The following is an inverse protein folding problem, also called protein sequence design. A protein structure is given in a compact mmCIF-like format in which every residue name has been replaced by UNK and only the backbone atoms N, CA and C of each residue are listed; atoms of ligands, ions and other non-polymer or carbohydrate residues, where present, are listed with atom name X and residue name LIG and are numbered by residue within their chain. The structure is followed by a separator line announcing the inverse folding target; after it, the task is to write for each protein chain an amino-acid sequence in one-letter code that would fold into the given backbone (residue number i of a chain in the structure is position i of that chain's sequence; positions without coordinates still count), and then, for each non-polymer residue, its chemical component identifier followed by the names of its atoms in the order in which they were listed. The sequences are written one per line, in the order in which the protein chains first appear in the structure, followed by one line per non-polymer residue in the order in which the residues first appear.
data_IF_597100631896
#
_entry.id   IF_597100631896
#
_cell.length_a   1.000
_cell.length_b   1.000
_cell.length_c   1.000
_cell.angle_alpha   90.00
_cell.angle_beta   90.00
_cell.angle_gamma   90.00
#
_symmetry.space_group_name_H-M   'P 1'
#
loop_
_entity.id
_entity.type
_entity.pdbx_description
1 polymer ?
#
# COMPACT_ATOMS: atom_id res chain seq x y z
N UNK A 1 -12.14 8.53 -12.51
CA UNK A 1 -13.16 7.48 -13.51
C UNK A 1 -14.19 7.93 -13.20
N UNK A 2 -14.78 7.81 -14.60
CA UNK A 2 -16.43 8.64 -13.96
C UNK A 2 -17.71 7.77 -14.15
N UNK A 3 -18.43 7.68 -13.59
CA UNK A 3 -19.81 6.49 -13.37
C UNK A 3 -19.93 6.01 -14.30
N UNK A 4 -20.32 6.58 -15.88
CA UNK A 4 -20.34 5.91 -16.93
C UNK A 4 -19.37 4.47 -17.53
N UNK A 5 -18.18 4.86 -17.58
CA UNK A 5 -17.08 4.02 -17.44
C UNK A 5 -17.22 2.75 -16.33
N UNK A 6 -17.17 3.05 -15.02
CA UNK A 6 -17.93 2.11 -14.10
C UNK A 6 -18.68 1.10 -14.36
N UNK A 7 -20.58 1.67 -14.77
CA UNK A 7 -21.06 0.96 -15.61
C UNK A 7 -20.69 0.08 -16.88
N UNK A 8 -20.37 0.14 -17.38
CA UNK A 8 -19.50 -0.50 -18.49
C UNK A 8 -18.69 -1.22 -17.84
N UNK A 9 -17.99 -1.10 -17.24
CA UNK A 9 -17.13 -2.37 -16.00
C UNK A 9 -18.00 -2.99 -15.92
N UNK A 10 -18.93 -2.71 -14.76
CA UNK A 10 -19.75 -3.65 -14.24
C UNK A 10 -20.75 -4.51 -14.85
N UNK A 11 -21.00 -4.34 -16.16
CA UNK A 11 -21.59 -4.93 -17.42
C UNK A 11 -20.61 -5.94 -17.51
N UNK A 12 -19.32 -5.57 -18.06
CA UNK A 12 -18.61 -6.38 -18.79
C UNK A 12 -17.86 -7.34 -17.95
N UNK A 13 -17.70 -7.24 -17.16
CA UNK A 13 -16.67 -7.73 -15.60
C UNK A 13 -17.47 -8.85 -14.88
N UNK A 14 -19.28 -8.30 -14.55
CA UNK A 14 -19.70 -8.68 -12.95
C UNK A 14 -19.13 -7.87 -12.13
N UNK A 15 -19.81 -8.53 -10.93
CA UNK A 15 -19.65 -7.97 -9.68
C UNK A 15 -19.35 -9.02 -8.81
N UNK A 16 -18.66 -9.37 -7.49
CA UNK A 16 -17.62 -8.02 -7.01
C UNK A 16 -16.40 -8.09 -7.90
N UNK A 17 -15.85 -6.75 -8.14
CA UNK A 17 -15.26 -6.40 -8.54
C UNK A 17 -13.93 -4.94 -8.46
N UNK A 18 -12.76 -5.58 -7.87
CA UNK A 18 -11.82 -3.90 -7.79
C UNK A 18 -11.65 -3.66 -9.16
N UNK A 19 -11.44 -2.20 -9.17
CA UNK A 19 -10.99 -1.39 -10.34
C UNK A 19 -10.15 -0.84 -9.99
N UNK A 20 -8.75 -0.91 -10.48
CA UNK A 20 -7.64 0.35 -10.32
C UNK A 20 -7.61 0.88 -11.40
N UNK A 21 -7.32 2.19 -11.35
CA UNK A 21 -7.37 3.53 -12.46
C UNK A 21 -5.97 3.44 -12.32
N UNK A 22 -5.09 3.62 -13.25
CA UNK A 22 -4.15 2.85 -13.94
C UNK A 22 -3.61 5.03 -14.31
N UNK A 23 -4.83 5.76 -14.79
CA UNK A 23 -4.37 7.43 -14.96
C UNK A 23 -4.11 8.08 -13.47
N UNK A 24 -5.35 7.33 -12.99
CA UNK A 24 -5.21 8.33 -11.50
C UNK A 24 -3.71 7.79 -11.10
N UNK A 25 -3.57 6.86 -10.94
CA UNK A 25 -2.06 6.35 -10.07
C UNK A 25 -0.93 6.88 -10.36
N UNK A 26 -0.85 7.22 -12.19
CA UNK A 26 0.11 8.04 -12.85
C UNK A 26 -0.02 9.84 -12.14
N UNK A 27 -1.41 10.03 -12.34
CA UNK A 27 -1.39 11.44 -12.24
C UNK A 27 -0.74 11.63 -11.03
N UNK A 28 -1.32 10.51 -9.46
CA UNK A 28 -0.77 10.56 -8.05
C UNK A 28 0.68 10.81 -7.97
N UNK A 29 1.35 9.75 -8.64
CA UNK A 29 2.81 9.51 -8.78
C UNK A 29 3.25 10.81 -9.05
N UNK A 30 2.72 11.57 -9.97
CA UNK A 30 3.24 12.69 -10.78
C UNK A 30 3.24 13.82 -10.16
N UNK A 31 1.85 13.98 -8.76
CA UNK A 31 1.74 14.81 -8.01
C UNK A 31 3.17 14.94 -6.79
N UNK A 32 3.18 13.63 -6.42
CA UNK A 32 4.53 13.54 -5.44
C UNK A 32 5.35 13.86 -5.70
N UNK A 33 6.03 13.29 -7.32
CA UNK A 33 7.36 13.25 -7.44
C UNK A 33 7.87 14.99 -7.78
N UNK A 34 6.78 15.55 -8.00
CA UNK A 34 6.86 17.24 -8.29
C UNK A 34 6.49 18.07 -6.74
N UNK A 35 5.98 17.10 -5.78
CA UNK A 35 6.49 18.21 -4.34
C UNK A 35 7.48 17.49 -3.87
N UNK A 36 7.65 16.22 -3.56
CA UNK A 36 9.43 16.09 -3.33
C UNK A 36 10.38 16.85 -3.95
N UNK A 37 10.60 16.99 -5.16
CA UNK A 37 11.81 18.07 -5.32
C UNK A 37 12.67 16.82 -6.02
N UNK A 38 14.58 16.56 -5.68
CA UNK A 38 15.11 15.88 -5.85
C UNK A 38 15.12 14.62 -5.35
N UNK A 39 14.22 14.19 -4.23
CA UNK A 39 13.94 12.90 -3.88
C UNK A 39 13.61 11.97 -4.89
N UNK A 40 13.84 10.21 -4.59
CA UNK A 40 13.67 9.31 -5.38
C UNK A 40 12.05 8.98 -4.81
N UNK A 41 11.54 8.29 -5.63
CA UNK A 41 10.08 7.69 -5.62
C UNK A 41 9.92 6.70 -5.32
N UNK A 42 9.86 5.98 -4.15
CA UNK A 42 9.72 4.37 -3.69
C UNK A 42 8.38 4.08 -3.77
N UNK A 43 7.58 3.19 -4.43
CA UNK A 43 6.33 2.60 -4.20
C UNK A 43 6.34 1.20 -3.40
N UNK A 44 5.80 1.73 -1.90
CA UNK A 44 5.49 0.45 -1.37
C UNK A 44 4.53 -0.72 -1.73
N UNK A 45 4.92 -2.21 -2.45
CA UNK A 45 4.09 -2.83 -3.48
C UNK A 45 2.68 -2.98 -2.13
N UNK A 46 2.85 -3.74 -0.79
CA UNK A 46 2.15 -4.02 0.35
C UNK A 46 0.81 -3.25 0.46
N UNK A 47 0.82 -2.14 -0.12
CA UNK A 47 -0.43 -0.83 -0.43
C UNK A 47 -1.49 -1.31 -1.41
N UNK A 48 -0.83 -2.05 -2.58
CA UNK A 48 -1.42 -2.83 -3.94
C UNK A 48 -0.45 -3.56 -4.56
N UNK A 49 -0.32 -4.75 -4.53
CA UNK A 49 0.81 -5.39 -5.54
C UNK A 49 0.01 -5.33 -7.16
N UNK A 50 -1.12 -4.97 -7.08
CA UNK A 50 -1.70 -5.11 -8.65
C UNK A 50 -1.38 -3.48 -9.73
N UNK A 51 -0.78 -2.98 -8.86
CA UNK A 51 -0.75 -1.76 -9.54
C UNK A 51 0.83 -2.00 -10.23
N UNK A 52 1.86 -2.92 -9.95
CA UNK A 52 2.80 -3.46 -10.52
C UNK A 52 2.62 -3.23 -11.81
N UNK A 53 1.51 -3.71 -12.10
CA UNK A 53 0.90 -3.75 -13.76
C UNK A 53 0.34 -2.24 -14.81
N UNK A 54 1.05 -1.15 -14.07
CA UNK A 54 0.68 -0.16 -14.47
C UNK A 54 1.91 0.46 -14.03
N UNK A 55 2.89 0.26 -13.43
CA UNK A 55 3.96 1.90 -12.66
C UNK A 55 4.28 2.56 -13.27
N UNK A 56 4.12 3.69 -13.10
CA UNK A 56 4.24 4.95 -13.55
C UNK A 56 5.65 5.55 -13.60
N UNK A 57 6.27 6.11 -14.66
CA UNK A 57 7.52 6.54 -14.58
C UNK A 57 8.16 7.53 -13.63
N UNK A 58 7.58 8.15 -13.05
CA UNK A 58 7.75 9.00 -11.73
C UNK A 58 8.20 8.03 -10.80
N UNK A 59 7.87 6.66 -10.48
CA UNK A 59 8.39 5.56 -9.69
C UNK A 59 9.66 5.14 -9.74
N UNK A 60 10.65 5.74 -8.99
CA UNK A 60 12.30 5.23 -9.22
C UNK A 60 12.47 3.74 -8.50
N UNK A 61 11.78 3.33 -7.52
CA UNK A 61 11.73 1.96 -6.77
C UNK A 61 10.63 1.43 -6.57
N UNK A 62 10.62 -0.07 -5.75
CA UNK A 62 9.81 -0.67 -5.73
C UNK A 62 9.94 -1.02 -4.09
N UNK A 63 9.40 -1.35 -2.82
CA UNK A 63 10.05 -1.91 -1.83
C UNK A 63 8.92 -2.88 -1.65
N UNK A 64 9.48 -4.09 -1.24
CA UNK A 64 9.06 -5.52 -0.88
C UNK A 64 9.28 -5.59 0.52
N UNK A 65 8.63 -6.44 1.07
CA UNK A 65 8.53 -6.47 2.59
C UNK A 65 8.46 -8.29 2.86
N UNK A 66 8.54 -9.28 1.59
CA UNK A 66 8.14 -10.45 2.17
C UNK A 66 8.68 -11.29 0.83
N UNK A 67 9.06 -12.25 1.18
CA UNK A 67 9.26 -13.70 0.04
C UNK A 67 8.59 -13.51 -1.20
N UNK A 68 7.08 -13.27 -0.96
CA UNK A 68 5.98 -13.46 -1.78
C UNK A 68 5.90 -12.35 -2.37
N UNK A 69 5.91 -11.36 -2.01
CA UNK A 69 6.19 -9.57 -2.81
C UNK A 69 7.15 -9.55 -3.95
N UNK A 70 8.29 -10.25 -3.41
CA UNK A 70 9.32 -10.41 -4.41
C UNK A 70 9.38 -11.41 -5.34
N UNK A 71 8.26 -12.40 -5.12
CA UNK A 71 8.04 -13.25 -5.81
C UNK A 71 7.27 -12.95 -7.25
N UNK A 72 5.90 -11.62 -6.80
CA UNK A 72 5.14 -11.53 -7.62
C UNK A 72 5.89 -10.07 -8.24
N UNK A 73 7.28 -9.61 -7.38
CA UNK A 73 7.78 -8.74 -8.32
C UNK A 73 9.07 -9.39 -9.52
N UNK A 74 9.45 -10.55 -9.32
CA UNK A 74 9.65 -11.89 -10.59
C UNK A 74 8.87 -11.92 -11.44
N UNK A 75 7.97 -12.50 -11.18
CA UNK A 75 6.72 -12.74 -11.89
C UNK A 75 5.53 -11.47 -13.21
N UNK A 76 5.87 -10.40 -12.56
CA UNK A 76 5.75 -9.56 -13.73
C UNK A 76 6.85 -8.36 -14.06
N UNK A 77 7.69 -9.31 -13.83
CA UNK A 77 9.18 -8.56 -14.71
C UNK A 77 9.75 -7.44 -14.17
N UNK A 78 9.72 -7.03 -13.10
CA UNK A 78 9.95 -5.71 -12.19
C UNK A 78 11.55 -5.78 -12.52
N UNK A 79 12.47 -4.79 -12.57
CA UNK A 79 13.93 -4.46 -12.61
C UNK A 79 14.78 -4.78 -11.44
N UNK A 80 14.83 -5.55 -10.80
CA UNK A 80 15.67 -5.84 -9.76
C UNK A 80 16.35 -4.94 -9.16
N UNK A 81 17.29 -3.77 -10.07
CA UNK A 81 17.95 -2.81 -9.60
C UNK A 81 16.89 -1.54 -9.22
N UNK A 82 15.31 -2.06 -9.11
CA UNK A 82 14.78 -0.95 -8.53
C UNK A 82 14.05 -1.52 -7.44
N UNK A 83 14.44 -2.51 -6.76
CA UNK A 83 13.99 -3.11 -5.50
C UNK A 83 14.35 -2.90 -4.80
N UNK A 84 14.25 -2.46 -3.54
CA UNK A 84 14.39 -2.65 -2.01
C UNK A 84 13.88 -3.72 -1.35
N UNK A 85 14.59 -4.74 -0.91
CA UNK A 85 14.16 -5.32 0.25
C UNK A 85 13.82 -5.22 1.58
N UNK A 86 13.10 -4.81 1.84
CA UNK A 86 12.46 -4.67 3.75
C UNK A 86 11.64 -5.70 4.26
N UNK A 87 11.21 -5.76 4.96
CA UNK A 87 10.79 -6.56 5.83
C UNK A 87 11.57 -7.16 7.43
N UNK A 88 10.45 -7.35 8.45
CA UNK A 88 10.47 -6.88 9.84
C UNK A 88 11.53 -8.52 9.88
N UNK A 89 10.78 -9.83 9.65
CA UNK A 89 10.97 -11.06 9.40
C UNK A 89 11.89 -11.47 8.29
N UNK A 90 13.14 -11.44 7.99
CA UNK A 90 13.75 -12.46 6.82
C UNK A 90 14.60 -13.89 7.66
N UNK A 91 14.62 -14.57 6.74
CA UNK A 91 15.36 -15.82 6.96
C UNK A 91 16.48 -15.74 5.90
N UNK A 92 17.15 -16.42 6.52
CA UNK A 92 18.68 -16.93 5.63
C UNK A 92 18.52 -16.86 3.76
N UNK A 93 17.27 -17.90 3.42
CA UNK A 93 16.66 -18.36 2.61
C UNK A 93 15.72 -16.86 1.55
N UNK A 94 15.48 -16.11 1.98
CA UNK A 94 14.55 -15.11 1.56
C UNK A 94 15.35 -14.00 1.81
N UNK A 95 16.81 -13.91 2.55
CA UNK A 95 17.79 -12.89 2.43
C UNK A 95 18.44 -13.07 0.59
N UNK A 96 19.47 -14.90 0.64
CA UNK A 96 19.94 -15.55 -0.42
C UNK A 96 18.67 -15.28 -1.62
N UNK A 97 17.48 -15.04 -1.47
CA UNK A 97 16.78 -14.84 -2.98
C UNK A 97 16.47 -13.58 -3.63
N UNK A 98 16.71 -12.70 -2.47
CA UNK A 98 16.91 -11.08 -2.44
C UNK A 98 17.95 -10.89 -3.17
N UNK A 99 19.45 -11.17 -2.96
CA UNK A 99 20.78 -10.93 -3.53
C UNK A 99 20.30 -11.97 -4.74
N UNK A 100 19.78 -13.05 -5.19
CA UNK A 100 20.20 -13.87 -6.36
C UNK A 100 19.37 -12.71 -7.10
N UNK A 101 18.34 -12.97 -6.84
CA UNK A 101 17.42 -11.40 -7.80
C UNK A 101 17.83 -10.49 -8.03
N UNK A 102 18.90 -10.09 -7.61
CA UNK A 102 19.33 -8.59 -7.60
C UNK A 102 18.79 -7.72 -7.08
N UNK A 103 17.66 -7.44 -6.02
CA UNK A 103 17.59 -6.46 -5.50
C UNK A 103 18.56 -5.18 -5.11
N UNK A 104 18.22 -4.13 -5.42
CA UNK A 104 19.44 -2.96 -5.50
C UNK A 104 19.32 -2.58 -3.86
N UNK A 105 18.83 -2.63 -3.08
CA UNK A 105 19.18 -2.60 -1.50
C UNK A 105 17.94 -3.67 -0.81
N UNK A 106 18.66 -3.91 0.60
CA UNK A 106 18.32 -4.85 1.63
C UNK A 106 18.17 -3.56 2.60
N UNK A 107 17.01 -4.23 3.57
CA UNK A 107 16.85 -3.34 4.85
C UNK A 107 17.52 -4.17 6.28
N UNK A 108 18.44 -3.67 6.79
CA UNK A 108 18.41 -4.63 8.39
C UNK A 108 18.04 -4.11 9.34
N UNK A 109 16.95 -4.71 9.70
CA UNK A 109 16.07 -4.51 11.37
C UNK A 109 16.99 -4.57 12.53
N UNK A 110 17.89 -5.58 12.73
CA UNK A 110 19.05 -5.69 13.45
C UNK A 110 20.22 -6.15 13.51
N UNK A 111 21.41 -5.97 14.32
CA UNK A 111 22.98 -7.15 14.17
C UNK A 111 22.61 -7.73 13.42
N UNK A 112 21.60 -9.19 13.73
CA UNK A 112 21.49 -10.29 13.75
C UNK A 112 21.26 -10.73 11.65
N UNK A 113 19.99 -9.87 11.68
CA UNK A 113 19.96 -9.68 10.02
C UNK A 113 20.81 -8.91 9.12
N UNK A 114 21.71 -7.65 9.92
CA UNK A 114 22.51 -7.70 9.02
C UNK A 114 23.74 -8.66 8.63
N UNK A 115 24.24 -9.53 10.03
CA UNK A 115 25.30 -10.55 9.64
C UNK A 115 24.65 -12.06 9.27
N UNK A 116 22.92 -11.73 9.10
CA UNK A 116 23.18 -12.68 7.97
C UNK A 116 22.82 -12.51 6.29
N UNK A 117 22.92 -11.07 6.33
CA UNK A 117 23.16 -10.24 5.12
C UNK A 117 24.19 -10.35 4.65
N UNK A 118 25.11 -10.35 5.52
CA UNK A 118 26.79 -10.46 5.10
C UNK A 118 27.31 -11.44 4.61
N UNK A 119 26.76 -12.83 5.17
CA UNK A 119 26.68 -14.12 5.43
C UNK A 119 26.30 -15.17 3.75
N UNK A 120 24.72 -14.59 3.62
CA UNK A 120 24.24 -14.70 2.43
C UNK A 120 25.32 -14.07 1.13
N UNK A 121 25.85 -12.34 1.41
CA UNK A 121 26.35 -12.09 0.16
C UNK A 121 27.89 -12.75 -0.07
N UNK A 122 28.04 -12.94 1.20
CA UNK A 122 29.59 -13.96 1.26
C UNK A 122 29.56 -14.94 -0.10
N UNK A 123 28.41 -15.82 0.56
CA UNK A 123 27.87 -17.36 0.02
C UNK A 123 28.11 -16.88 -1.52
N UNK A 124 27.13 -15.69 -2.06
CA UNK A 124 27.32 -14.92 -3.48
C UNK A 124 28.49 -14.85 -3.91
N UNK A 125 29.21 -14.65 -3.77
CA UNK A 125 30.28 -14.24 -4.25
C UNK A 125 30.18 -12.55 -3.78
N UNK A 126 29.16 -11.65 -4.06
CA UNK A 126 28.67 -10.35 -4.08
C UNK A 126 28.90 -9.59 -2.71
N UNK A 127 28.86 -8.62 -3.20
CA UNK A 127 28.89 -7.26 -2.07
C UNK A 127 27.36 -6.76 -2.17
N UNK A 128 26.91 -6.47 -1.07
CA UNK A 128 25.16 -5.53 -1.36
C UNK A 128 24.99 -4.46 -0.72
N UNK A 129 24.08 -3.69 -1.19
CA UNK A 129 24.11 -2.19 -0.55
C UNK A 129 23.04 -2.67 0.51
N UNK A 130 23.10 -2.12 1.90
CA UNK A 130 22.62 -1.90 2.84
C UNK A 130 21.88 -0.98 3.61
N UNK A 131 20.45 -0.58 4.04
CA UNK A 131 20.26 0.61 4.77
C UNK A 131 19.75 -0.08 6.21
N UNK A 132 20.25 0.27 7.28
CA UNK A 132 20.55 0.29 8.37
C UNK A 132 18.95 0.62 9.02
N UNK A 133 17.56 0.42 9.74
CA UNK A 133 16.48 0.55 9.69
C UNK A 133 16.64 1.20 11.40
N UNK A 134 16.21 2.67 11.53
CA UNK A 134 16.31 3.06 13.11
C UNK A 134 15.01 2.95 13.27
N UNK A 135 14.68 2.39 15.27
CA UNK A 135 13.30 2.52 15.35
C UNK A 135 12.94 3.61 15.56
N UNK A 136 11.52 3.32 16.13
CA UNK A 136 10.32 4.40 16.10
C UNK A 136 9.93 3.69 17.54
N UNK A 137 10.54 3.42 18.23
CA UNK A 137 10.45 2.55 19.40
C UNK A 137 8.86 1.73 19.72
N UNK A 138 8.97 0.77 18.65
CA UNK A 138 8.25 -0.16 17.98
C UNK A 138 9.13 -1.57 17.95
N UNK A 139 8.17 -2.66 17.60
CA UNK A 139 9.36 -3.93 16.95
C UNK A 139 10.02 -3.77 15.66
N UNK A 140 9.89 -2.76 15.35
CA UNK A 140 10.80 -2.76 13.53
C UNK A 140 12.32 -1.62 14.35
N UNK A 141 13.37 -2.18 13.59
CA UNK A 141 14.47 -1.34 13.43
C UNK A 141 14.97 -1.33 14.69
N UNK A 142 16.55 -0.97 14.81
CA UNK A 142 16.91 -1.42 15.86
C UNK A 142 17.53 0.36 16.66
N UNK A 143 17.66 0.23 17.71
CA UNK A 143 18.20 2.09 18.63
C UNK A 143 19.47 2.35 17.99
N UNK A 144 19.83 3.32 18.14
CA UNK A 144 20.91 4.40 18.00
C UNK A 144 22.44 4.15 18.07
N UNK A 145 22.18 3.40 19.28
CA UNK A 145 23.28 2.70 19.49
C UNK A 145 23.45 1.58 18.91
N UNK A 146 22.72 0.28 18.80
CA UNK A 146 22.64 -0.46 17.89
C UNK A 146 23.18 -0.42 16.21
N UNK A 147 22.71 0.43 15.97
CA UNK A 147 23.18 1.34 14.37
C UNK A 147 24.37 1.92 14.33
N UNK A 148 25.08 3.02 15.40
CA UNK A 148 26.11 3.29 15.44
C UNK A 148 26.94 2.13 15.60
N UNK A 149 27.04 1.10 16.66
CA UNK A 149 27.76 -0.46 16.78
C UNK A 149 27.87 -0.67 15.53
N UNK A 150 26.75 -0.88 14.65
CA UNK A 150 27.18 -1.97 13.26
C UNK A 150 27.63 -1.29 12.47
N UNK A 151 27.60 0.75 11.87
CA UNK A 151 28.60 1.39 11.52
C UNK A 151 29.96 1.11 12.28
N UNK A 152 30.66 1.06 13.12
CA UNK A 152 31.93 1.10 13.81
C UNK A 152 32.48 -0.25 13.60
N UNK A 153 31.36 -1.04 13.67
CA UNK A 153 32.09 -2.54 13.16
C UNK A 153 31.70 -2.93 11.81
N UNK A 154 31.80 -2.37 10.49
CA UNK A 154 31.37 -1.95 9.40
C UNK A 154 32.66 -3.01 8.49
N UNK A 155 34.05 -2.81 8.93
CA UNK A 155 34.79 -3.98 8.47
C UNK A 155 34.91 -5.39 8.24
N UNK A 156 33.66 -5.46 9.68
CA UNK A 156 33.88 -7.18 9.48
C UNK A 156 32.52 -7.52 9.02
N UNK A 157 32.15 -6.50 8.73
CA UNK A 157 31.00 -7.12 7.04
C UNK A 157 31.18 -6.78 5.80
N UNK A 158 32.27 -7.74 5.65
CA UNK A 158 32.72 -7.96 3.94
C UNK A 158 31.53 -7.87 2.80
N UNK A 159 31.02 -8.35 3.16
CA UNK A 159 29.83 -8.76 1.93
C UNK A 159 28.45 -7.28 1.69
N UNK A 160 28.83 -6.49 2.81
CA UNK A 160 28.07 -5.77 2.97
C UNK A 160 28.90 -4.14 2.56
N UNK A 161 27.75 -3.31 1.79
CA UNK A 161 27.98 -2.05 1.38
C UNK A 161 26.60 -0.73 2.79
N UNK A 162 27.24 -0.98 3.62
CA UNK A 162 25.95 0.33 4.60
C UNK A 162 25.97 1.82 3.99
N UNK A 163 24.79 1.68 3.41
CA UNK A 163 24.51 3.18 2.66
C UNK A 163 23.33 4.21 2.78
N UNK A 164 22.51 3.54 3.61
CA UNK A 164 21.61 4.83 3.81
C UNK A 164 20.72 3.76 5.38
N UNK A 165 20.37 4.94 6.34
CA UNK A 165 19.85 4.89 7.21
C UNK A 165 18.15 4.65 6.53
N UNK A 166 17.80 4.06 6.72
CA UNK A 166 16.06 3.81 7.26
C UNK A 166 14.95 3.97 7.78
N UNK A 167 14.03 4.95 7.80
CA UNK A 167 13.32 5.12 8.91
C UNK A 167 11.06 5.14 8.59
N UNK A 168 10.70 4.63 9.42
CA UNK A 168 9.44 4.46 9.39
C UNK A 168 8.69 4.26 10.51
N UNK A 169 7.52 5.38 11.12
CA UNK A 169 7.22 5.70 12.41
C UNK A 169 5.40 5.26 12.50
N UNK A 170 5.24 5.33 11.47
CA UNK A 170 4.07 4.91 11.17
C UNK A 170 3.11 5.54 10.20
N UNK A 171 1.90 5.48 9.92
CA UNK A 171 0.83 6.08 8.96
C UNK A 171 -0.23 6.75 9.44
N UNK A 172 -0.72 7.72 8.42
CA UNK A 172 -1.97 8.60 8.71
C UNK A 172 -1.57 9.97 9.49
N UNK A 173 -0.48 9.79 9.40
CA UNK A 173 0.08 11.19 10.18
C UNK A 173 -0.49 12.47 9.90
N UNK A 174 -1.36 13.38 10.98
CA UNK A 174 -2.05 14.13 10.58
C UNK A 174 -1.47 15.73 11.47
N UNK A 175 -0.46 15.32 11.81
CA UNK A 175 0.79 16.29 12.56
C UNK A 175 2.11 16.44 11.91
N UNK A 176 2.44 17.42 10.83
CA UNK A 176 3.47 17.55 9.82
C UNK A 176 4.55 18.02 11.00
N UNK A 177 4.62 18.65 12.09
CA UNK A 177 5.55 18.78 12.73
C UNK A 177 6.32 17.50 13.19
N UNK A 178 5.48 16.29 12.97
CA UNK A 178 6.23 15.25 13.66
C UNK A 178 7.42 14.88 12.16
N UNK A 179 6.96 14.94 10.99
CA UNK A 179 7.78 14.64 9.46
C UNK A 179 9.06 16.00 9.66
N UNK A 180 8.55 16.97 10.17
CA UNK A 180 9.84 17.85 10.12
C UNK A 180 10.76 17.34 11.23
N UNK A 181 10.43 16.88 12.09
CA UNK A 181 11.29 16.64 13.39
C UNK A 181 12.04 15.50 13.40
N UNK A 182 11.07 14.47 12.50
CA UNK A 182 11.62 12.93 11.77
C UNK A 182 13.06 13.02 11.09
N UNK A 183 12.64 13.99 9.94
CA UNK A 183 13.94 14.60 9.02
C UNK A 183 14.96 14.88 9.65
N UNK A 184 14.91 16.06 10.76
CA UNK A 184 16.05 16.65 11.18
C UNK A 184 16.87 15.67 12.34
N UNK A 185 16.13 14.98 13.04
CA UNK A 185 16.75 13.71 13.64
C UNK A 185 17.50 12.80 12.54
N UNK A 186 17.28 12.40 11.29
CA UNK A 186 17.82 11.43 10.50
C UNK A 186 18.63 12.33 9.81
N UNK A 187 19.16 13.54 10.00
CA UNK A 187 20.16 14.26 9.28
C UNK A 187 20.88 14.28 10.11
N UNK A 188 20.71 14.63 11.56
CA UNK A 188 21.64 14.37 12.44
C UNK A 188 22.27 13.66 12.77
N UNK A 189 21.47 12.36 12.33
CA UNK A 189 21.73 10.67 12.87
C UNK A 189 23.20 10.55 11.83
N UNK A 190 22.94 10.77 10.15
CA UNK A 190 23.19 10.72 9.30
C UNK A 190 24.71 11.29 9.49
N UNK A 191 24.46 12.72 9.59
CA UNK A 191 25.93 13.40 9.81
C UNK A 191 26.84 13.05 11.21
N UNK A 192 25.90 12.71 12.22
CA UNK A 192 26.90 12.14 13.25
C UNK A 192 27.98 10.55 12.71
N UNK A 193 27.08 9.57 11.70
CA UNK A 193 28.07 8.64 11.24
C UNK A 193 28.95 8.89 10.08
N UNK A 194 28.84 9.74 9.16
CA UNK A 194 29.73 10.32 8.56
C UNK A 194 30.51 11.44 8.99
N UNK A 195 30.72 11.92 10.23
CA UNK A 195 32.19 12.48 10.74
C UNK A 195 33.04 11.74 11.97
N UNK A 196 31.76 10.90 12.38
CA UNK A 196 32.60 10.02 13.62
C UNK A 196 33.00 8.87 13.41
N UNK A 197 32.24 8.27 12.38
CA UNK A 197 32.06 6.92 11.90
C UNK A 197 33.28 6.47 10.42
N UNK A 198 32.74 7.75 9.57
CA UNK A 198 33.57 7.75 8.22
C UNK A 198 32.78 6.85 7.57
N UNK A 199 31.83 7.39 7.27
CA UNK A 199 30.82 7.10 6.28
C UNK A 199 30.75 8.00 5.16
N UNK A 200 30.79 7.83 4.15
CA UNK A 200 30.43 9.21 3.46
C UNK A 200 29.01 8.56 2.26
N UNK A 201 28.54 9.94 2.17
CA UNK A 201 27.07 10.04 1.08
C UNK A 201 25.74 9.47 1.55
N UNK A 202 25.90 9.23 3.06
CA UNK A 202 24.69 8.38 3.53
C UNK A 202 23.10 8.80 3.10
N UNK A 203 22.36 8.04 2.37
CA UNK A 203 20.94 8.41 1.93
C UNK A 203 20.24 8.04 2.79
N UNK A 204 19.02 8.42 3.10
CA UNK A 204 17.56 8.59 3.83
C UNK A 204 16.50 7.66 2.93
N UNK A 205 16.57 6.41 3.49
CA UNK A 205 14.80 5.85 2.84
C UNK A 205 13.96 6.10 3.87
N UNK A 206 13.14 7.08 3.76
CA UNK A 206 12.27 7.29 4.68
C UNK A 206 10.40 7.58 3.80
N UNK A 207 9.95 7.18 4.99
CA UNK A 207 8.56 6.48 5.15
C UNK A 207 8.05 7.94 5.92
N UNK A 208 7.35 9.15 5.30
CA UNK A 208 6.89 9.81 5.65
C UNK A 208 5.59 9.52 6.27
N UNK A 209 4.65 8.39 5.93
CA UNK A 209 3.43 7.83 6.44
C UNK A 209 2.00 8.97 6.49
N UNK A 210 2.26 9.98 5.66
CA UNK A 210 1.13 10.92 5.19
C UNK A 210 -0.04 10.43 4.76
N UNK A 211 -1.41 11.18 5.80
CA UNK A 211 -2.68 10.47 5.62
C UNK A 211 -3.38 10.66 4.24
N UNK A 212 -4.33 9.74 4.08
CA UNK A 212 -4.93 9.20 3.05
C UNK A 212 -6.76 9.96 3.41
N UNK A 213 -7.12 10.38 2.84
CA UNK A 213 -8.58 10.78 3.28
C UNK A 213 -9.79 9.87 2.65
N UNK A 214 -9.87 9.31 4.05
CA UNK A 214 -11.25 8.15 3.56
C UNK A 214 -12.99 8.36 3.33
N UNK A 215 -12.90 9.49 4.39
CA UNK A 215 -14.22 9.62 4.59
C UNK A 215 -14.75 11.00 4.63
N UNK A 216 -13.82 12.19 4.24
CA UNK A 216 -14.49 13.70 4.29
C UNK A 216 -15.13 14.16 2.78
N UNK A 217 -15.23 15.33 2.66
CA UNK A 217 -16.17 15.88 1.87
C UNK A 217 -14.75 16.41 0.89
N UNK A 218 -13.96 16.42 0.98
CA UNK A 218 -12.83 16.47 0.05
C UNK A 218 -11.39 16.42 -0.04
N UNK A 219 -11.62 14.72 -0.28
CA UNK A 219 -10.14 14.42 0.30
C UNK A 219 -9.24 14.17 -0.82
N UNK A 220 -9.54 14.49 -1.89
CA UNK A 220 -8.08 15.00 -3.03
C UNK A 220 -7.84 16.23 -2.78
N UNK A 221 -8.86 17.66 -2.49
CA UNK A 221 -7.77 18.70 -1.86
C UNK A 221 -7.51 18.66 -0.35
N UNK A 222 -7.78 17.59 0.40
CA UNK A 222 -7.06 17.69 2.55
C UNK A 222 -5.85 16.79 1.57
N UNK A 223 -5.86 15.81 0.76
CA UNK A 223 -4.44 14.97 0.26
C UNK A 223 -3.54 15.77 0.06
N UNK A 224 -3.77 16.51 -1.05
CA UNK A 224 -2.78 17.45 -2.06
C UNK A 224 -2.40 18.69 -0.96
N UNK A 225 -3.32 19.19 -0.25
CA UNK A 225 -2.93 20.19 0.84
C UNK A 225 -1.53 19.43 1.97
N UNK A 226 -1.94 18.65 2.11
CA UNK A 226 -0.50 17.72 2.73
C UNK A 226 0.40 17.26 2.22
N UNK A 227 0.52 16.94 1.16
CA UNK A 227 1.69 16.33 -0.39
C UNK A 227 2.47 17.69 0.09
N UNK A 228 1.82 19.17 -0.62
CA UNK A 228 2.37 20.19 -0.23
C UNK A 228 3.40 20.41 0.62
N UNK A 229 2.73 20.23 1.64
CA UNK A 229 3.77 20.82 2.91
C UNK A 229 5.02 20.04 3.55
N UNK A 230 4.47 19.00 3.54
CA UNK A 230 5.36 17.98 3.65
C UNK A 230 6.22 17.53 2.59
N UNK A 231 5.96 17.55 1.16
CA UNK A 231 6.76 17.73 0.11
C UNK A 231 7.77 18.60 0.15
N UNK A 232 7.48 19.96 0.39
CA UNK A 232 8.09 21.05 0.97
C UNK A 232 9.62 20.66 2.03
N UNK A 233 9.33 20.18 2.82
CA UNK A 233 10.10 19.76 4.28
C UNK A 233 11.10 18.49 3.34
N UNK A 234 10.59 17.41 2.35
CA UNK A 234 11.45 16.32 1.94
C UNK A 234 12.17 16.94 1.12
N UNK A 235 11.73 17.96 0.19
CA UNK A 235 12.67 18.69 -0.88
C UNK A 235 14.23 19.07 -0.37
N UNK A 236 13.63 20.15 1.00
CA UNK A 236 14.83 20.72 1.08
C UNK A 236 15.70 19.91 2.16
N UNK A 237 15.60 18.86 2.35
CA UNK A 237 16.11 17.67 2.70
C UNK A 237 17.20 17.07 1.62
N UNK A 238 16.29 16.58 0.67
CA UNK A 238 16.61 16.35 -0.51
C UNK A 238 17.75 17.27 -1.61
N UNK A 239 17.68 18.22 -1.52
CA UNK A 239 18.60 19.35 -1.85
C UNK A 239 20.36 19.31 -0.94
N UNK A 240 20.10 18.85 0.31
CA UNK A 240 21.59 18.39 0.56
C UNK A 240 21.87 17.36 1.03
N UNK A 241 21.29 15.79 0.69
CA UNK A 241 21.36 14.47 0.63
C UNK A 241 20.46 13.83 -0.19
N UNK A 242 21.05 12.31 -0.33
CA UNK A 242 20.06 11.51 -0.57
C UNK A 242 19.31 11.32 -0.45
N UNK A 243 17.80 11.53 -0.74
CA UNK A 243 16.76 11.06 -0.04
C UNK A 243 15.74 9.76 -1.26
N UNK A 244 15.28 8.76 -0.69
CA UNK A 244 14.30 7.94 -1.15
C UNK A 244 12.93 7.90 -0.13
N UNK A 245 12.27 8.06 -0.78
CA UNK A 245 10.59 8.84 -0.20
C UNK A 245 9.66 7.20 -0.24
N UNK A 246 9.16 6.71 0.64
CA UNK A 246 8.61 5.57 0.13
C UNK A 246 6.94 5.63 0.93
N UNK A 247 6.46 5.40 -0.48
CA UNK A 247 4.30 5.77 -0.77
C UNK A 247 4.16 4.40 -0.71
N UNK A 248 3.19 4.10 0.22
CA UNK A 248 2.10 3.35 -0.64
C UNK A 248 0.95 3.86 -0.51
N UNK A 249 -0.29 3.44 0.90
CA UNK A 249 -1.26 4.16 1.31
C UNK A 249 -2.02 5.40 0.42
N UNK A 250 -0.50 6.15 0.41
CA UNK A 250 -1.14 7.58 -0.37
C UNK A 250 -1.08 7.55 -1.81
N UNK A 251 -0.62 6.87 -2.25
CA UNK A 251 -0.65 6.66 -4.02
C UNK A 251 -1.45 5.84 -4.19
N UNK A 252 -1.92 5.07 -3.72
CA UNK A 252 -2.76 3.29 -3.68
C UNK A 252 -3.78 4.44 -3.77
N UNK A 253 -4.41 4.63 -2.57
CA UNK A 253 -5.61 5.14 -1.69
C UNK A 253 -7.13 5.37 -2.93
N UNK A 254 -6.52 6.53 -4.06
CA UNK A 254 -7.60 6.88 -4.35
C UNK A 254 -7.65 6.18 -6.00
N UNK A 255 -6.84 5.66 -6.76
CA UNK A 255 -6.84 4.72 -7.84
C UNK A 255 -8.11 3.37 -7.64
N UNK A 256 -8.67 3.09 -6.30
CA UNK A 256 -9.04 2.27 -6.94
C UNK A 256 -10.62 2.40 -6.21
N UNK A 257 -11.39 1.74 -7.15
CA UNK A 257 -13.12 1.18 -7.03
C UNK A 257 -13.32 0.08 -7.05
N UNK A 258 -14.29 -0.40 -5.52
CA UNK A 258 -14.75 -1.44 -5.50
C UNK A 258 -16.56 -1.85 -5.60
N UNK A 259 -16.45 -2.54 -6.66
CA UNK A 259 -18.00 -3.19 -7.34
C UNK A 259 -18.87 -3.63 -6.92
N UNK A 260 -19.95 -3.80 -5.77
CA UNK A 260 -20.46 -4.98 -5.22
C UNK A 260 -22.30 -4.43 -6.12
N UNK A 261 -22.84 -5.61 -6.10
CA UNK A 261 -24.21 -5.50 -6.29
C UNK A 261 -25.13 -5.78 -5.17
N UNK A 262 -26.42 -5.34 -5.21
CA UNK A 262 -27.55 -5.51 -4.18
C UNK A 262 -28.35 -7.20 -4.84
N UNK A 263 -27.69 -7.81 -3.98
CA UNK A 263 -28.45 -9.48 -4.17
C UNK A 263 -29.64 -9.51 -3.87
N UNK A 264 -29.93 -8.70 -2.71
CA UNK A 264 -31.42 -8.69 -1.96
C UNK A 264 -31.65 -7.57 -1.15
N UNK A 265 -32.94 -6.92 -1.30
CA UNK A 265 -33.24 -5.85 0.14
C UNK A 265 -34.67 -6.59 0.47
N UNK A 266 -34.40 -5.87 1.45
CA UNK A 266 -35.61 -6.51 2.33
C UNK A 266 -35.89 -5.05 3.74
N UNK A 267 -37.11 -4.90 4.33
CA UNK A 267 -37.36 -4.41 4.94
C UNK A 267 -38.04 -5.02 6.77
N UNK A 268 -36.86 -4.78 7.70
CA UNK A 268 -37.30 -5.17 8.74
C UNK A 268 -37.63 -4.07 10.15
N UNK A 269 -39.11 -4.40 10.02
CA UNK A 269 -38.85 -3.38 11.35
C UNK A 269 -38.98 -1.75 11.02
N UNK A 270 -38.98 -1.22 9.61
CA UNK A 270 -39.16 -0.39 9.42
C UNK A 270 -37.55 0.11 8.97
N UNK A 271 -36.39 -0.40 9.07
CA UNK A 271 -35.06 -0.60 8.65
C UNK A 271 -34.96 -0.84 7.40
N UNK A 272 -34.26 -0.46 6.73
CA UNK A 272 -33.74 -1.01 4.83
C UNK A 272 -32.59 -1.77 5.09
N UNK A 273 -32.38 -3.10 4.65
CA UNK A 273 -31.06 -3.79 4.38
C UNK A 273 -31.08 -4.10 2.96
N UNK A 274 -29.53 -3.87 2.61
CA UNK A 274 -29.17 -4.66 1.29
C UNK A 274 -28.21 -5.37 1.27
N UNK A 275 -28.49 -6.42 0.88
CA UNK A 275 -27.52 -7.69 0.99
C UNK A 275 -26.84 -7.67 -0.79
N UNK A 276 -25.52 -6.96 -0.21
CA UNK A 276 -24.43 -7.04 -1.51
C UNK A 276 -24.30 -8.47 -1.69
N UNK A 277 -23.86 -8.80 -3.03
CA UNK A 277 -22.73 -10.15 -3.12
C UNK A 277 -21.13 -9.92 -2.54
N UNK A 278 -20.73 -9.10 -2.35
CA UNK A 278 -19.60 -8.78 -1.15
C UNK A 278 -19.76 -8.58 -0.16
N UNK A 279 -18.71 -8.21 0.33
CA UNK A 279 -18.54 -7.89 1.90
C UNK A 279 -17.45 -7.25 2.62
N UNK A 280 -17.06 -7.16 3.74
CA UNK A 280 -16.13 -7.00 4.34
C UNK A 280 -15.03 -8.14 4.37
N UNK A 281 -15.26 -8.88 3.33
CA UNK A 281 -14.34 -10.16 2.89
C UNK A 281 -13.17 -9.89 1.83
N UNK A 282 -14.12 -8.35 1.45
CA UNK A 282 -13.23 -7.60 0.52
C UNK A 282 -13.06 -6.67 0.69
N UNK A 283 -13.74 -5.46 0.79
CA UNK A 283 -14.03 -4.03 1.19
C UNK A 283 -13.06 -3.68 2.77
N UNK A 284 -12.22 -3.37 2.94
CA UNK A 284 -11.75 -2.78 3.78
C UNK A 284 -11.14 -1.15 4.07
N UNK A 285 -11.32 -0.65 4.77
CA UNK A 285 -10.79 1.14 5.01
C UNK A 285 -9.87 1.15 6.31
N UNK A 286 -8.81 2.12 6.15
CA UNK A 286 -8.55 2.08 7.75
C UNK A 286 -9.04 3.01 8.35
N UNK A 287 -9.32 2.46 10.00
CA UNK A 287 -10.15 3.43 10.72
C UNK A 287 -11.53 2.97 10.69
N UNK A 288 -11.78 2.09 9.91
CA UNK A 288 -13.39 1.92 9.86
C UNK A 288 -13.00 1.20 10.77
N UNK A 289 -14.42 1.28 11.74
CA UNK A 289 -15.02 0.87 13.25
C UNK A 289 -16.26 0.64 13.15
N UNK A 290 -17.16 -0.76 12.95
CA UNK A 290 -18.14 -1.37 12.83
C UNK A 290 -19.52 -0.40 11.76
N UNK A 291 -18.65 0.16 10.57
CA UNK A 291 -18.86 0.93 9.41
C UNK A 291 -19.88 2.46 10.33
N UNK A 292 -19.50 2.67 10.63
CA UNK A 292 -19.63 4.02 11.55
C UNK A 292 -19.57 5.24 10.63
N UNK A 293 -18.44 5.26 10.03
CA UNK A 293 -18.19 6.20 8.51
C UNK A 293 -18.46 5.92 7.30
N UNK A 294 -19.00 6.51 6.33
CA UNK A 294 -19.80 6.05 5.13
C UNK A 294 -18.68 6.95 4.54
N UNK A 295 -17.89 5.87 3.32
CA UNK A 295 -16.94 6.34 2.37
C UNK A 295 -17.77 6.60 1.31
N UNK A 296 -16.57 6.92 0.23
CA UNK A 296 -17.69 7.60 -1.02
C UNK A 296 -18.28 6.64 -1.75
N UNK A 297 -19.41 6.64 -1.80
CA UNK A 297 -20.55 5.31 -2.23
C UNK A 297 -21.22 6.38 -3.49
N UNK A 298 -21.06 5.63 -4.62
CA UNK A 298 -21.97 6.25 -5.63
C UNK A 298 -22.85 5.20 -6.41
N UNK A 299 -24.32 5.28 -6.58
CA UNK A 299 -24.89 3.89 -6.97
C UNK A 299 -25.20 4.54 -8.65
N UNK A 300 -24.42 3.34 -9.35
CA UNK A 300 -24.45 3.12 -10.94
C UNK A 300 -25.86 3.15 -11.65
N UNK A 301 -25.49 3.87 -12.85
CA UNK A 301 -27.22 3.83 -13.38
C UNK A 301 -27.85 5.02 -13.19
N UNK A 302 -28.91 5.01 -13.91
CA UNK A 302 -30.19 6.17 -13.66
C UNK A 302 -31.31 6.14 -13.00
N UNK A 303 -31.27 6.57 -11.50
CA UNK A 303 -32.50 6.28 -10.68
C UNK A 303 -33.25 7.67 -10.61
N UNK A 304 -34.35 7.20 -10.31
CA UNK A 304 -35.89 7.94 -10.38
C UNK A 304 -35.30 9.05 -9.00
N UNK A 305 -36.20 10.41 -8.48
CA UNK A 305 -35.81 11.05 -7.23
C UNK A 305 -36.08 10.45 -6.07
N UNK A 306 -36.89 9.19 -5.98
CA UNK A 306 -37.50 8.67 -4.70
C UNK A 306 -35.56 8.29 -3.87
N UNK A 307 -35.57 8.87 -2.75
CA UNK A 307 -34.39 8.64 -2.04
C UNK A 307 -34.91 7.89 -0.49
N UNK A 308 -34.41 6.75 -0.12
CA UNK A 308 -34.20 5.90 1.28
C UNK A 308 -33.07 5.86 1.46
N UNK A 309 -33.50 5.69 3.45
CA UNK A 309 -31.87 5.42 4.22
C UNK A 309 -31.73 3.61 4.11
N UNK A 310 -30.70 3.25 3.99
CA UNK A 310 -30.04 1.79 3.93
C UNK A 310 -29.16 1.60 4.94
N UNK A 311 -29.19 -0.15 5.22
CA UNK A 311 -28.37 -0.20 5.67
C UNK A 311 -27.41 -1.12 5.07
N UNK A 312 -26.07 -0.94 4.22
CA UNK A 312 -25.49 -1.87 3.42
C UNK A 312 -24.68 -2.88 4.18
N UNK A 313 -24.96 -4.27 3.55
CA UNK A 313 -24.80 -5.17 4.53
C UNK A 313 -23.82 -6.09 3.31
N UNK A 314 -22.94 -7.23 3.59
CA UNK A 314 -22.21 -8.06 2.36
C UNK A 314 -22.78 -9.31 2.65
N UNK A 315 -22.25 -10.36 2.07
CA UNK A 315 -22.36 -11.68 1.57
C UNK A 315 -22.49 -13.11 3.08
N UNK A 316 -21.80 -12.44 4.69
CA UNK A 316 -20.91 -13.25 4.75
C UNK A 316 -22.09 -13.28 6.13
N UNK A 317 -21.91 -14.64 6.49
CA UNK A 317 -23.24 -15.19 8.02
C UNK A 317 -22.95 -14.82 9.15
N UNK A 318 -22.02 -13.77 9.28
CA UNK A 318 -21.97 -12.81 10.17
C UNK A 318 -22.58 -11.17 10.55
N UNK A 319 -22.96 -11.37 11.43
CA UNK A 319 -23.47 -9.28 11.78
C UNK A 319 -22.88 -8.79 12.08
N UNK A 320 -21.46 -8.83 11.69
CA UNK A 320 -20.12 -7.65 11.72
C UNK A 320 -20.18 -7.57 10.35
N UNK A 321 -20.65 -7.76 9.28
CA UNK A 321 -20.77 -7.93 7.83
C UNK A 321 -21.71 -6.77 7.86
N UNK A 322 -21.34 -5.43 7.96
CA UNK A 322 -21.69 -4.20 7.51
C UNK A 322 -20.80 -3.31 6.81
N UNK A 323 -21.41 -2.81 5.83
CA UNK A 323 -20.19 -2.02 5.13
C UNK A 323 -20.58 -0.75 5.37
N UNK A 324 -21.64 -0.25 5.73
CA UNK A 324 -22.33 1.37 6.00
C UNK A 324 -23.58 0.72 6.71
N UNK A 325 -23.74 1.67 8.14
CA UNK A 325 -25.23 1.44 9.00
C UNK A 325 -26.10 2.53 8.31
N UNK A 326 -25.69 3.20 7.93
CA UNK A 326 -26.67 4.38 7.37
C UNK A 326 -26.37 5.23 5.82
N UNK A 327 -27.03 5.25 5.39
CA UNK A 327 -26.63 5.76 3.65
C UNK A 327 -27.85 5.67 3.40
N UNK A 328 -27.99 7.62 2.72
CA UNK A 328 -29.27 8.17 2.24
C UNK A 328 -29.05 8.02 0.36
N UNK A 329 -29.47 7.12 -0.43
CA UNK A 329 -29.42 6.86 -1.80
C UNK A 329 -30.79 7.19 -2.46
N UNK A 330 -30.47 7.10 -3.89
CA UNK A 330 -31.80 6.86 -4.07
C UNK A 330 -32.48 5.32 -4.45
N UNK A 331 -34.13 5.05 -4.32
CA UNK A 331 -34.70 3.79 -4.43
C UNK A 331 -34.09 2.52 -4.57
N UNK A 332 -33.14 2.09 -4.49
CA UNK A 332 -32.44 0.56 -4.84
C UNK A 332 -33.08 -0.78 -5.17
N UNK A 333 -32.82 -1.44 -6.24
CA UNK A 333 -33.26 -2.24 -7.02
C UNK A 333 -32.47 -3.60 -6.60
N UNK A 334 -32.77 -4.73 -6.58
CA UNK A 334 -31.89 -5.91 -6.87
C UNK A 334 -31.40 -5.70 -8.14
N UNK A 335 -29.97 -6.01 -8.27
CA UNK A 335 -29.49 -5.99 -9.34
C UNK A 335 -28.35 -4.79 -9.29
N UNK A 336 -28.71 -3.62 -8.51
CA UNK A 336 -28.33 -2.25 -8.51
C UNK A 336 -26.71 -2.30 -8.18
N UNK A 337 -25.87 -1.46 -8.76
CA UNK A 337 -24.95 -1.84 -8.62
C UNK A 337 -23.83 -0.53 -7.90
N UNK A 338 -23.28 -0.36 -6.64
CA UNK A 338 -22.83 0.10 -5.78
C UNK A 338 -21.35 0.37 -6.16
N UNK A 339 -20.74 1.62 -6.04
CA UNK A 339 -19.42 1.36 -6.29
C UNK A 339 -18.70 2.18 -4.83
N UNK A 340 -17.61 1.98 -4.24
CA UNK A 340 -17.26 2.11 -3.06
C UNK A 340 -15.95 3.07 -3.59
N UNK A 341 -15.91 4.15 -3.61
CA UNK A 341 -14.63 4.26 -4.01
C UNK A 341 -13.47 4.66 -2.90
N UNK A 342 -12.20 5.15 -3.19
CA UNK A 342 -11.04 5.37 -2.46
C UNK A 342 -10.13 3.92 -1.81
N UNK A 343 -10.69 2.88 -2.50
CA UNK A 343 -10.41 1.77 -1.86
C UNK A 343 -8.73 1.06 -2.64
N UNK A 344 -8.41 1.61 -3.04
CA UNK A 344 -7.18 1.25 -3.73
C UNK A 344 -6.10 0.62 -2.84
N UNK A 345 -5.79 1.34 -1.89
CA UNK A 345 -4.87 0.48 -0.56
C UNK A 345 -5.27 -0.34 0.47
N UNK A 346 -4.41 -1.46 0.33
CA UNK A 346 -4.87 -2.67 1.61
C UNK A 346 -5.97 -3.56 1.35
N UNK A 347 -7.09 -2.94 0.92
CA UNK A 347 -8.61 -3.55 1.14
C UNK A 347 -8.44 -4.95 -0.14
N UNK A 348 -7.91 -4.68 -0.80
CA UNK A 348 -7.70 -6.29 -1.70
C UNK A 348 -7.16 -7.34 -0.77
N UNK A 349 -6.34 -6.61 -0.06
CA UNK A 349 -5.19 -8.19 0.37
C UNK A 349 -5.52 -8.30 2.06
N UNK A 350 -6.02 -6.91 2.98
CA UNK A 350 -6.72 -6.88 4.66
C UNK A 350 -7.86 -7.45 4.64
N UNK A 351 -8.38 -7.66 3.90
CA UNK A 351 -10.35 -8.18 4.05
C UNK A 351 -9.92 -9.58 4.59
N UNK A 352 -10.77 -10.31 5.20
CA UNK A 352 -10.82 -11.38 5.45
C UNK A 352 -11.67 -12.52 4.34
N UNK A 353 -10.71 -12.54 3.31
CA UNK A 353 -10.91 -13.22 2.08
C UNK A 353 -11.23 -14.48 2.08
N UNK A 354 -10.40 -15.18 2.94
CA UNK A 354 -10.60 -16.98 3.45
C UNK A 354 -11.96 -17.19 4.06
N UNK A 355 -12.44 -16.24 4.75
CA UNK A 355 -13.91 -16.62 5.58
C UNK A 355 -15.15 -17.12 4.69
N UNK A 356 -15.92 -18.33 5.11
CA UNK A 356 -16.62 -19.01 5.06
C UNK A 356 -16.43 -19.23 3.07
N UNK A 357 -14.97 -19.71 2.74
CA UNK A 357 -15.04 -20.19 1.56
C UNK A 357 -15.61 -19.25 -0.02
N UNK A 358 -15.48 -18.20 0.62
CA UNK A 358 -16.49 -17.00 -0.57
C UNK A 358 -15.11 -17.01 -1.39
N UNK A 359 -15.66 -16.54 -2.80
CA UNK A 359 -14.61 -16.28 -4.18
C UNK A 359 -14.27 -15.24 -3.62
N UNK A 360 -12.62 -15.25 -4.11
CA UNK A 360 -12.18 -13.36 -4.57
C UNK A 360 -12.74 -13.08 -5.46
N UNK A 361 -12.38 -11.42 -5.26
CA UNK A 361 -13.55 -10.97 -6.48
C UNK A 361 -12.67 -10.77 -7.57
N UNK A 362 -13.12 -10.27 -8.68
CA UNK A 362 -12.28 -9.81 -9.79
C UNK A 362 -11.26 -8.60 -9.52
N UNK A 363 -10.50 -8.46 -10.61
CA UNK A 363 -9.29 -7.26 -10.32
C UNK A 363 -9.42 -6.84 -11.71
N UNK A 364 -9.51 -5.26 -12.17
CA UNK A 364 -9.85 -5.16 -13.38
C UNK A 364 -8.59 -3.53 -13.20
N UNK A 365 -7.78 -4.06 -14.42
CA UNK A 365 -7.04 -2.41 -14.50
C UNK A 365 -7.59 -1.82 -15.84
N UNK A 366 -8.06 -0.34 -15.24
CA UNK A 366 -8.73 0.49 -16.32
C UNK A 366 -7.66 1.66 -16.82
N UNK A 367 -7.51 2.16 -17.94
CA UNK A 367 -7.03 3.30 -18.14
C UNK A 367 -7.37 3.60 -19.93
N UNK A 368 -7.94 5.17 -19.43
CA UNK A 368 -8.33 5.40 -20.88
C UNK A 368 -7.47 5.41 -22.16
N UNK A 369 -6.24 5.09 -22.24
CA UNK A 369 -5.47 4.87 -23.57
C UNK A 369 -5.56 3.23 -23.66
N UNK A 370 -5.40 2.35 -22.64
CA UNK A 370 -5.35 1.27 -22.87
C UNK A 370 -7.19 -0.09 -22.47
N UNK A 371 -7.97 1.01 -21.85
CA UNK A 371 -9.15 0.60 -22.17
C UNK A 371 -9.15 -0.55 -20.28
N UNK A 372 -10.36 -1.60 -20.75
CA UNK A 372 -9.96 -2.71 -19.39
C UNK A 372 -9.74 -4.10 -19.82
N UNK A 373 -8.36 -4.12 -18.56
CA UNK A 373 -7.51 -5.56 -18.68
C UNK A 373 -8.17 -6.32 -17.42
N UNK A 374 -8.62 -7.40 -17.26
CA UNK A 374 -8.67 -8.34 -16.33
C UNK A 374 -7.62 -8.85 -15.75
N UNK A 375 -7.34 -8.56 -14.98
CA UNK A 375 -5.71 -8.89 -14.17
C UNK A 375 -5.92 -10.12 -13.19
N UNK A 376 -7.11 -10.58 -12.77
CA UNK A 376 -7.40 -11.76 -11.81
C UNK A 376 -9.14 -11.64 -11.93
N UNK A 377 -9.36 -13.15 -12.16
CA UNK A 377 -10.61 -13.42 -12.04
C UNK A 377 -10.59 -14.05 -11.04
N UNK A 378 -12.56 -14.08 -10.70
CA UNK A 378 -12.64 -14.74 -9.01
C UNK A 378 -12.11 -16.21 -9.65
N UNK A 379 -11.67 -16.42 -8.23
CA UNK A 379 -10.68 -16.81 -7.28
C UNK A 379 -11.61 -17.83 -6.57
N UNK A 380 -11.73 -18.97 -6.41
CA UNK A 380 -12.16 -19.87 -5.76
C UNK A 380 -11.22 -20.43 -3.99
N UNK A 381 -11.66 -19.84 -2.99
CA UNK A 381 -11.11 -19.79 -1.67
C UNK A 381 -11.17 -21.60 -1.03
N UNK A 382 -11.97 -22.32 -1.46
CA UNK A 382 -12.59 -23.57 -1.64
C UNK A 382 -11.52 -24.80 -0.81
N UNK A 383 -10.33 -24.65 -1.89
CA UNK A 383 -9.65 -25.14 -1.81
C UNK A 383 -8.30 -25.02 -0.88
N UNK A 384 -8.18 -23.75 -0.74
CA UNK A 384 -7.36 -23.05 0.30
C UNK A 384 -7.86 -23.86 2.26
N UNK A 385 -8.58 -23.83 2.32
CA UNK A 385 -9.43 -24.06 3.72
C UNK A 385 -9.95 -25.74 3.58
N UNK A 386 -9.62 -26.19 2.31
CA UNK A 386 -9.66 -27.62 2.52
C UNK A 386 -8.40 -28.44 3.06
N UNK A 387 -9.09 -29.55 3.76
CA UNK A 387 -7.56 -30.73 4.35
C UNK A 387 -7.47 -31.33 3.09
N UNK A 388 -5.90 -31.26 2.88
CA UNK A 388 -4.98 -32.19 2.57
C UNK A 388 -5.89 -33.31 1.83
N UNK A 389 -5.63 -34.20 0.49
CA UNK A 389 -6.64 -35.24 0.92
C UNK A 389 -5.33 -36.32 1.19
N UNK A 390 -5.96 -37.44 2.55
CA UNK A 390 -4.94 -38.15 3.37
C UNK A 390 -4.85 -39.45 2.64
#
# INVERSE_FOLDING_TARGET
MNSEALQDIAASFATPAFIFDADEFGRRAKNVKSAIGGASLCYSIKANPFLLACLPEEIDRVEVCSPGELAICRRVGVDPSTVVYSGVNKGSEDIAEAIEYGAELLTAESLRQLGLINAAALAAGKRVRVALRLTSGNQFGMDSENLKRAVAEKGSYEGVDIVAIHYYSGTQKKKLAVVEKELAELEELADILEERFGLSGISLEYGPGLPADYFGDDPEGRDMAVLAEAGAMIAAVAARRSVTVEFGRFLASPCGTYLTAAADIKNNNGENFVICDGGINHLKYYGQTMAMQTPPITLLGDHGEKIEDYTLCGSLCTTADILVRKVTLPALSVGDVLAFGRCGAYSVTEGIGLFLSRQLPRIVLHSERGGNRLLRDFYGTDILNSPAEV
#
